data_IF_274844942011
#
_entry.id   IF_274844942011
#
_cell.length_a   1.000
_cell.length_b   1.000
_cell.length_c   1.000
_cell.angle_alpha   90.00
_cell.angle_beta   90.00
_cell.angle_gamma   90.00
#
_symmetry.space_group_name_H-M   'P 1'
#
loop_
_entity.id
_entity.type
_entity.pdbx_description
1 polymer ?
#
# COMPACT_ATOMS: atom_id res chain seq x y z
N UNK A 1 -8.25 -0.39 -16.71
CA UNK A 1 -7.05 -0.15 -15.49
C UNK A 1 -6.84 1.31 -15.59
N UNK A 2 -6.76 1.58 -14.65
CA UNK A 2 -6.33 3.41 -14.06
C UNK A 2 -4.97 3.64 -14.31
N UNK A 3 -4.88 5.08 -14.60
CA UNK A 3 -3.36 5.78 -14.79
C UNK A 3 -2.45 5.61 -13.36
N UNK A 4 -1.10 5.13 -13.07
CA UNK A 4 -0.81 4.84 -11.89
C UNK A 4 -1.05 6.45 -10.78
N UNK A 5 -0.67 7.81 -11.80
CA UNK A 5 -1.10 8.83 -11.25
C UNK A 5 -2.40 8.45 -10.04
N UNK A 6 -3.69 8.05 -10.52
CA UNK A 6 -4.98 8.34 -10.28
C UNK A 6 -4.97 7.19 -8.90
N UNK A 7 -4.64 5.58 -8.89
CA UNK A 7 -4.39 5.01 -7.93
C UNK A 7 -3.26 5.40 -6.56
N UNK A 8 -2.33 6.16 -7.17
CA UNK A 8 -1.21 6.92 -6.35
C UNK A 8 -2.24 7.88 -5.49
N UNK A 9 -2.75 8.52 -6.00
CA UNK A 9 -3.45 10.37 -5.51
C UNK A 9 -5.04 9.29 -4.68
N UNK A 10 -5.42 8.19 -5.01
CA UNK A 10 -6.47 7.38 -4.38
C UNK A 10 -6.14 6.82 -3.09
N UNK A 11 -4.75 6.28 -2.80
CA UNK A 11 -4.30 5.70 -2.44
C UNK A 11 -4.01 6.84 -1.04
N UNK A 12 -3.37 8.03 -1.41
CA UNK A 12 -2.90 8.93 -0.60
C UNK A 12 -3.41 9.73 0.10
N UNK A 13 -5.09 10.20 -0.78
CA UNK A 13 -6.15 10.89 0.05
C UNK A 13 -6.83 9.69 0.99
N UNK A 14 -6.46 8.43 0.67
CA UNK A 14 -7.13 7.32 1.92
C UNK A 14 -5.82 7.76 3.22
N UNK A 15 -4.73 7.81 2.95
CA UNK A 15 -4.05 7.72 3.83
C UNK A 15 -3.66 8.59 4.72
N UNK A 16 -4.11 9.95 3.81
CA UNK A 16 -4.61 11.21 4.85
C UNK A 16 -5.43 11.40 5.72
N UNK A 17 -6.93 10.67 5.34
CA UNK A 17 -7.90 10.41 5.88
C UNK A 17 -7.65 9.30 6.97
N UNK A 18 -6.64 8.78 7.12
CA UNK A 18 -6.73 7.70 8.54
C UNK A 18 -5.19 8.29 9.09
N UNK A 19 -5.02 9.83 8.49
CA UNK A 19 -3.48 10.45 9.50
C UNK A 19 -2.33 10.08 9.49
N UNK A 20 -1.76 8.76 8.03
CA UNK A 20 -0.76 8.64 7.33
C UNK A 20 0.05 8.89 6.53
N UNK A 21 1.07 9.19 6.24
CA UNK A 21 1.97 8.87 5.16
C UNK A 21 1.98 7.87 4.29
N UNK A 22 1.80 7.89 2.74
CA UNK A 22 1.84 7.05 1.89
C UNK A 22 3.42 7.19 1.60
N UNK A 23 3.54 5.63 1.45
CA UNK A 23 5.08 5.53 0.99
C UNK A 23 5.19 4.69 -0.53
N UNK A 24 6.21 4.06 -0.39
CA UNK A 24 6.38 3.72 -2.15
C UNK A 24 5.57 2.17 -2.55
N UNK A 25 5.13 1.94 -3.38
CA UNK A 25 4.39 0.64 -3.68
C UNK A 25 5.01 -0.33 -3.63
N UNK A 26 4.50 -1.42 -3.27
CA UNK A 26 4.93 -2.87 -2.45
C UNK A 26 4.70 -3.74 -4.36
N UNK A 27 3.70 -3.23 -5.04
CA UNK A 27 3.93 -4.21 -6.23
C UNK A 27 1.99 -4.64 -6.46
N UNK A 28 1.63 -5.27 -7.67
CA UNK A 28 0.04 -5.64 -7.73
C UNK A 28 0.21 -7.25 -7.09
N UNK A 29 -1.17 -7.13 -6.49
CA UNK A 29 -1.40 -8.79 -6.14
C UNK A 29 -3.08 -8.79 -6.40
N UNK A 30 -3.78 -9.71 -6.80
CA UNK A 30 -4.70 -9.79 -7.35
C UNK A 30 -6.05 -8.64 -8.10
N UNK A 31 -4.94 -7.61 -8.81
CA UNK A 31 -5.81 -6.32 -9.14
C UNK A 31 -5.67 -5.32 -8.07
N UNK A 32 -5.19 -5.17 -7.40
CA UNK A 32 -5.00 -4.45 -6.15
C UNK A 32 -3.34 -4.02 -6.33
N UNK A 33 -2.97 -2.61 -6.39
CA UNK A 33 -1.86 -1.86 -5.84
C UNK A 33 -1.94 -1.62 -4.88
N UNK A 34 -0.38 -2.39 -4.34
CA UNK A 34 -0.03 -1.79 -2.79
C UNK A 34 0.60 -1.17 -2.95
N UNK A 35 0.29 -0.31 -1.45
CA UNK A 35 1.40 0.99 -1.18
C UNK A 35 1.58 0.21 0.24
N UNK A 36 3.13 0.61 0.57
CA UNK A 36 2.76 1.38 2.24
C UNK A 36 2.36 2.06 2.55
N UNK A 37 2.34 2.06 4.21
CA UNK A 37 1.96 3.31 5.00
C UNK A 37 2.80 3.84 6.01
N UNK A 38 2.83 4.62 6.91
CA UNK A 38 3.59 4.67 7.88
C UNK A 38 2.96 6.13 8.82
N UNK A 39 3.21 6.22 10.05
CA UNK A 39 3.21 7.46 10.64
C UNK A 39 3.72 8.80 10.27
N UNK A 40 3.14 10.10 9.90
CA UNK A 40 3.59 11.04 9.61
C UNK A 40 4.81 11.18 10.18
N UNK A 41 5.60 11.50 11.57
CA UNK A 41 6.34 11.31 12.14
C UNK A 41 7.50 10.43 11.76
N UNK A 42 7.08 9.24 10.77
CA UNK A 42 8.15 8.20 10.73
C UNK A 42 9.52 8.52 10.51
N UNK A 43 10.67 8.29 11.13
CA UNK A 43 11.82 8.37 10.78
C UNK A 43 12.71 7.08 9.99
N UNK A 44 13.52 7.21 9.33
CA UNK A 44 14.27 5.59 9.37
C UNK A 44 15.25 5.37 10.13
N UNK A 45 14.78 3.63 10.47
CA UNK A 45 15.01 3.29 11.69
C UNK A 45 14.42 3.15 12.49
N UNK A 46 13.09 3.78 12.99
CA UNK A 46 12.66 3.86 13.86
C UNK A 46 11.54 2.54 13.74
N UNK A 47 11.32 1.09 14.94
CA UNK A 47 10.82 0.33 14.80
C UNK A 47 9.15 0.85 14.80
N UNK A 48 8.70 0.16 13.75
CA UNK A 48 7.23 -0.02 13.38
C UNK A 48 6.71 -1.26 14.35
N UNK A 49 5.44 -1.51 14.45
CA UNK A 49 4.65 -2.75 14.54
C UNK A 49 4.76 -3.90 13.50
N UNK A 50 3.70 -4.38 13.14
CA UNK A 50 2.94 -4.35 11.89
C UNK A 50 2.78 -4.03 10.74
N UNK A 51 3.37 -4.24 9.71
CA UNK A 51 3.65 -3.26 8.24
C UNK A 51 1.98 -2.61 7.93
N UNK A 52 1.67 -1.25 7.47
CA UNK A 52 0.39 -0.99 7.15
C UNK A 52 0.35 -0.58 5.65
N UNK A 53 -0.29 -0.82 4.82
CA UNK A 53 -0.59 -1.03 4.04
C UNK A 53 -1.96 0.02 2.88
N UNK A 54 -2.23 0.37 2.02
CA UNK A 54 -3.32 0.46 1.44
C UNK A 54 -3.34 0.18 0.50
N UNK A 55 -4.37 -1.22 -0.47
CA UNK A 55 -4.66 -1.43 -1.38
C UNK A 55 -5.72 -0.97 -2.40
N UNK A 56 -5.35 -1.22 -3.34
CA UNK A 56 -6.09 0.45 -4.59
C UNK A 56 -6.71 -0.99 -5.64
N UNK A 57 -7.53 -1.07 -5.46
CA UNK A 57 -8.25 -1.88 -6.93
C UNK A 57 -8.05 -1.03 -8.48
N UNK A 58 -7.33 -1.61 -9.16
CA UNK A 58 -6.31 -1.25 -10.35
C UNK A 58 -7.64 -0.36 -11.48
N UNK A 59 -8.89 -0.96 -11.14
CA UNK A 59 -9.89 -0.84 -12.55
C UNK A 59 -10.86 0.64 -11.84
N UNK A 60 -10.85 0.51 -10.63
CA UNK A 60 -12.47 1.36 -9.97
C UNK A 60 -11.00 2.51 -9.45
N UNK A 61 -10.36 2.46 -8.93
CA UNK A 61 -9.45 3.45 -8.24
C UNK A 61 -10.04 3.27 -6.35
N UNK A 62 -10.33 2.26 -6.30
CA UNK A 62 -10.90 2.42 -4.81
C UNK A 62 -10.22 1.60 -4.29
N UNK A 63 -9.63 2.69 -3.08
CA UNK A 63 -8.36 2.68 -2.20
C UNK A 63 -9.10 2.11 -0.30
N UNK A 64 -8.47 1.23 -0.05
CA UNK A 64 -8.93 0.67 1.35
C UNK A 64 -7.43 0.17 1.92
N UNK A 65 -7.53 0.52 3.18
CA UNK A 65 -6.80 0.25 4.35
C UNK A 65 -6.64 -1.38 4.59
N UNK A 66 -6.20 -1.73 5.07
CA UNK A 66 -5.35 -3.06 5.09
C UNK A 66 -5.73 -3.80 6.18
N UNK A 67 -6.23 -5.27 6.01
CA UNK A 67 -6.36 -5.70 6.95
C UNK A 67 -5.48 -6.45 7.88
N UNK A 68 -5.51 -6.71 9.32
CA UNK A 68 -4.81 -7.92 9.90
C UNK A 68 -3.59 -8.91 9.25
N UNK A 69 -4.65 -9.88 8.43
CA UNK A 69 -3.81 -10.71 7.59
C UNK A 69 -2.88 -10.17 6.64
N UNK A 70 -3.49 -9.10 5.87
CA UNK A 70 -2.70 -8.20 5.15
C UNK A 70 -1.28 -7.74 5.63
N UNK A 71 -1.35 -6.96 6.34
CA UNK A 71 -0.36 -6.90 7.36
C UNK A 71 0.29 -7.91 7.22
N UNK A 72 0.24 -8.66 7.81
CA UNK A 72 1.22 -10.01 8.13
C UNK A 72 1.41 -10.37 7.12
N UNK A 73 0.62 -10.49 5.59
CA UNK A 73 1.44 -11.18 4.11
C UNK A 73 2.55 -10.31 3.85
N UNK A 74 2.49 -8.73 3.90
CA UNK A 74 3.15 -7.92 4.24
C UNK A 74 4.97 -8.23 4.74
N UNK A 75 4.60 -9.19 5.51
CA UNK A 75 5.92 -9.21 6.35
C UNK A 75 6.43 -11.01 5.58
N UNK A 76 5.39 -11.63 4.82
CA UNK A 76 6.42 -12.73 4.32
C UNK A 76 6.67 -12.58 3.25
N UNK A 77 8.47 -12.75 3.05
CA UNK A 77 9.15 -12.63 1.95
C UNK A 77 8.76 -13.04 0.40
N UNK A 78 7.83 -14.88 0.59
CA UNK A 78 7.30 -15.44 -0.59
C UNK A 78 6.13 -14.36 -1.60
N UNK A 79 5.21 -13.84 -0.23
CA UNK A 79 4.71 -13.07 -0.75
C UNK A 79 5.16 -11.56 -1.50
N UNK A 80 5.77 -11.35 -0.79
CA UNK A 80 6.81 -10.01 -1.38
C UNK A 80 7.29 -10.51 -2.90
N UNK A 81 8.19 -11.68 -2.92
CA UNK A 81 8.67 -11.73 -4.15
C UNK A 81 7.62 -12.53 -5.32
N UNK A 82 6.23 -12.50 -4.87
CA UNK A 82 5.57 -12.81 -5.68
C UNK A 82 4.49 -11.88 -5.90
N UNK A 83 4.90 -10.73 -5.83
CA UNK A 83 3.86 -9.40 -6.29
C UNK A 83 4.18 -8.88 -7.54
N UNK A 84 3.28 -8.34 -8.91
CA UNK A 84 3.07 -8.21 -9.79
C UNK A 84 3.98 -6.60 -10.09
N UNK A 85 4.29 -6.37 -10.91
CA UNK A 85 5.54 -4.82 -11.13
C UNK A 85 4.22 -3.77 -11.19
N UNK A 86 4.65 -2.64 -10.48
CA UNK A 86 4.14 -1.43 -10.41
C UNK A 86 3.84 -0.90 -12.21
N UNK A 87 2.72 -0.01 -12.24
CA UNK A 87 2.35 0.05 -13.54
C UNK A 87 3.09 1.70 -13.43
N UNK A 88 3.08 1.78 -14.78
CA UNK A 88 3.86 2.91 -15.14
C UNK A 88 3.34 4.34 -15.27
#
# INVERSE_FOLDING_TARGET
>A
MKPFSELREAASRAAQAEGLSLGEPAGVHDGELIFYAVPPDYEPGMVLGLPQGFFVDMETGRARYCTTDESEMLCDRGFLYGLGPVPE
#
